data_IF_750500186773
#
_entry.id   IF_750500186773
#
_cell.length_a   1.000
_cell.length_b   1.000
_cell.length_c   1.000
_cell.angle_alpha   90.00
_cell.angle_beta   90.00
_cell.angle_gamma   90.00
#
_symmetry.space_group_name_H-M   'P 1'
#
loop_
_entity.id
_entity.type
_entity.pdbx_description
1 polymer ?
#
# COMPACT_ATOMS: atom_id res chain seq x y z
N UNK A 1 28.96 -12.94 65.28
CA UNK A 1 28.39 -11.61 64.75
C UNK A 1 28.69 -11.64 63.26
N UNK A 2 27.19 -10.88 62.69
CA UNK A 2 27.42 -10.52 61.23
C UNK A 2 27.50 -11.53 59.55
N UNK A 3 26.89 -11.79 59.36
CA UNK A 3 26.73 -12.66 58.14
C UNK A 3 26.51 -11.43 57.24
N UNK A 4 27.17 -11.05 56.06
CA UNK A 4 27.31 -10.17 54.41
C UNK A 4 26.70 -10.72 53.79
N UNK A 5 25.22 -10.51 53.62
CA UNK A 5 24.44 -11.22 52.14
C UNK A 5 24.68 -9.82 51.07
N UNK A 6 25.31 -10.56 50.32
CA UNK A 6 25.80 -9.85 49.39
C UNK A 6 24.61 -9.73 48.55
N UNK A 7 23.81 -8.36 48.23
CA UNK A 7 22.78 -7.94 47.20
C UNK A 7 23.02 -7.96 45.58
N UNK A 8 22.52 -8.89 45.11
CA UNK A 8 23.01 -8.45 43.34
C UNK A 8 21.92 -7.41 42.54
N UNK A 9 22.64 -5.91 42.62
CA UNK A 9 21.63 -5.44 41.80
C UNK A 9 21.70 -5.71 40.43
N UNK A 10 20.33 -6.29 40.02
CA UNK A 10 20.15 -6.58 38.28
C UNK A 10 20.16 -5.03 38.14
N UNK A 11 20.72 -4.53 37.18
CA UNK A 11 20.34 -3.82 36.07
C UNK A 11 20.16 -3.96 34.88
N UNK A 12 18.88 -3.42 34.41
CA UNK A 12 18.20 -3.48 33.65
C UNK A 12 18.68 -2.42 32.65
N UNK A 13 19.31 -3.03 31.20
CA UNK A 13 19.87 -2.35 30.34
C UNK A 13 18.07 -1.67 29.23
N UNK A 14 17.71 -0.81 29.57
CA UNK A 14 16.70 -0.23 28.95
C UNK A 14 17.32 -0.22 27.24
N UNK A 15 17.33 -0.92 26.62
CA UNK A 15 17.76 -0.72 24.79
C UNK A 15 16.33 0.20 24.57
N UNK A 16 16.69 1.37 24.27
CA UNK A 16 15.97 2.57 23.58
C UNK A 16 15.91 2.61 22.28
N UNK A 17 15.29 2.10 21.53
CA UNK A 17 14.77 1.81 20.17
C UNK A 17 14.96 2.80 19.44
N UNK A 18 15.98 3.29 18.55
CA UNK A 18 16.18 4.39 18.66
C UNK A 18 14.84 4.81 17.12
N UNK A 19 14.19 6.31 16.77
CA UNK A 19 13.39 6.59 16.58
C UNK A 19 13.93 6.26 15.51
N UNK A 20 12.97 5.71 14.39
CA UNK A 20 13.15 5.25 12.93
C UNK A 20 12.59 6.57 12.05
N UNK A 21 13.90 7.37 11.19
CA UNK A 21 13.16 8.60 10.66
C UNK A 21 11.99 8.33 9.56
N UNK A 22 11.22 9.49 9.73
CA UNK A 22 9.76 9.12 7.80
C UNK A 22 11.25 9.00 7.19
N UNK A 23 10.83 8.15 6.19
CA UNK A 23 11.22 7.67 5.15
C UNK A 23 10.37 7.61 3.77
N UNK A 24 10.77 8.14 2.42
CA UNK A 24 10.31 7.61 1.39
C UNK A 24 10.74 7.20 0.83
N UNK A 25 10.49 5.22 0.56
CA UNK A 25 11.00 4.69 -0.54
C UNK A 25 10.03 4.74 -2.10
N UNK A 26 10.78 4.58 -3.40
CA UNK A 26 9.99 5.34 -4.39
C UNK A 26 10.66 4.23 -5.57
N UNK A 27 9.93 3.98 -6.52
CA UNK A 27 10.57 2.75 -7.76
C UNK A 27 9.21 2.86 -8.96
N UNK A 28 9.63 1.86 -9.37
CA UNK A 28 8.80 1.76 -10.67
C UNK A 28 8.05 0.25 -10.59
N UNK A 29 6.88 0.26 -11.39
CA UNK A 29 6.16 -0.48 -11.85
C UNK A 29 6.30 -1.63 -12.68
N UNK A 30 5.99 -3.12 -12.82
CA UNK A 30 6.40 -3.45 -14.15
C UNK A 30 6.29 -3.23 -15.54
N UNK A 31 5.31 -2.40 -15.12
CA UNK A 31 4.31 -1.11 -15.97
C UNK A 31 5.21 -0.41 -16.23
N UNK A 32 6.52 0.20 -15.89
CA UNK A 32 6.87 1.43 -16.14
C UNK A 32 6.79 2.71 -15.33
N UNK A 33 5.57 2.48 -14.14
CA UNK A 33 4.84 3.64 -14.05
C UNK A 33 5.70 3.89 -12.23
N UNK A 34 4.94 4.61 -11.60
CA UNK A 34 5.37 5.55 -10.48
C UNK A 34 4.94 4.61 -9.44
N UNK A 35 5.56 4.27 -8.63
CA UNK A 35 5.06 3.86 -7.14
C UNK A 35 5.81 4.20 -5.58
N UNK A 36 5.63 4.57 -5.20
CA UNK A 36 6.03 5.01 -3.50
C UNK A 36 5.46 4.56 -2.08
N UNK A 37 5.96 4.73 -1.22
CA UNK A 37 5.87 4.10 -0.08
C UNK A 37 6.35 4.90 0.99
N UNK A 38 5.66 5.54 1.73
CA UNK A 38 6.27 6.82 3.53
C UNK A 38 5.92 6.21 4.28
N UNK A 39 6.85 5.97 5.29
CA UNK A 39 6.93 5.65 6.50
C UNK A 39 7.04 6.90 7.65
N UNK A 40 6.38 6.42 8.07
CA UNK A 40 6.52 7.26 9.58
C UNK A 40 7.58 7.32 10.65
N UNK A 41 7.69 8.39 11.80
CA UNK A 41 8.83 8.35 12.74
C UNK A 41 8.98 6.51 13.50
N UNK A 42 8.69 6.02 13.33
CA UNK A 42 8.37 4.85 13.99
C UNK A 42 8.18 3.32 13.11
N UNK A 43 8.79 4.10 11.49
CA UNK A 43 9.17 3.41 10.36
C UNK A 43 7.76 2.19 10.26
N UNK A 44 6.96 2.84 10.45
CA UNK A 44 5.39 2.12 10.13
C UNK A 44 4.68 2.92 8.78
N UNK A 45 4.75 2.45 7.54
CA UNK A 45 4.11 2.76 6.73
C UNK A 45 2.13 3.18 6.97
N UNK A 46 2.75 4.94 6.73
CA UNK A 46 1.42 5.74 6.58
C UNK A 46 0.65 5.76 4.74
N UNK A 47 1.39 6.04 4.17
CA UNK A 47 1.18 6.12 2.68
C UNK A 47 1.68 5.19 2.10
N UNK A 48 0.94 4.78 0.49
CA UNK A 48 1.51 4.01 -0.69
C UNK A 48 0.53 4.70 -1.81
N UNK A 49 1.45 5.00 -3.04
CA UNK A 49 0.73 5.37 -4.16
C UNK A 49 1.49 4.43 -5.17
N UNK A 50 0.79 4.34 -5.91
CA UNK A 50 1.16 2.97 -7.05
C UNK A 50 0.22 3.81 -8.41
N UNK A 51 0.55 4.28 -9.67
CA UNK A 51 0.25 4.36 -11.00
C UNK A 51 0.46 2.95 -11.71
N UNK A 52 -0.98 2.84 -12.24
CA UNK A 52 -1.09 1.69 -13.35
C UNK A 52 -1.92 2.27 -14.31
N UNK A 53 -1.97 0.82 -14.84
CA UNK A 53 -2.67 0.98 -16.56
C UNK A 53 -3.53 -0.43 -16.51
N UNK A 54 -4.72 -0.35 -16.77
CA UNK A 54 -5.54 -1.72 -16.65
C UNK A 54 -5.92 -1.70 -18.39
N UNK A 55 -6.09 -2.69 -18.94
CA UNK A 55 -7.17 -3.13 -20.07
C UNK A 55 -8.23 -3.48 -19.63
N UNK A 56 -9.10 -2.58 -20.54
CA UNK A 56 -10.48 -2.92 -20.58
C UNK A 56 -10.83 -4.04 -21.57
N UNK A 57 -12.39 -4.35 -21.03
CA UNK A 57 -13.10 -5.64 -21.79
C UNK A 57 -12.92 -5.28 -23.13
N UNK A 58 -13.39 -3.51 -23.65
CA UNK A 58 -13.86 -3.20 -24.74
C UNK A 58 -12.07 -3.63 -25.58
N UNK A 59 -11.84 -4.35 -26.60
CA UNK A 59 -10.49 -4.24 -27.52
C UNK A 59 -9.99 -2.59 -27.50
N UNK A 60 -8.33 -2.41 -27.41
CA UNK A 60 -7.45 -1.14 -27.63
C UNK A 60 -8.27 -0.31 -26.23
N UNK A 61 -9.19 -0.20 -25.68
CA UNK A 61 -9.27 0.65 -24.33
C UNK A 61 -8.36 0.34 -23.49
N UNK A 62 -7.97 1.19 -22.44
CA UNK A 62 -7.29 1.34 -21.23
C UNK A 62 -7.08 1.85 -20.21
N UNK A 63 -7.72 1.88 -18.95
CA UNK A 63 -7.93 2.80 -18.07
C UNK A 63 -6.32 2.90 -17.58
N UNK A 64 -6.10 4.03 -17.27
CA UNK A 64 -4.96 4.65 -16.64
C UNK A 64 -4.93 5.37 -15.20
N UNK A 65 -4.82 5.48 -13.93
CA UNK A 65 -4.90 5.91 -12.75
C UNK A 65 -3.92 5.99 -11.86
N UNK A 66 -3.97 6.60 -10.76
CA UNK A 66 -3.39 6.19 -9.85
C UNK A 66 -3.91 6.02 -8.39
N UNK A 67 -3.65 5.29 -7.62
CA UNK A 67 -4.47 4.67 -6.19
C UNK A 67 -3.64 5.21 -5.03
N UNK A 68 -3.92 6.00 -4.46
CA UNK A 68 -3.98 6.44 -3.15
C UNK A 68 -4.45 5.40 -1.82
N UNK A 69 -3.28 5.18 -1.04
CA UNK A 69 -3.51 4.21 0.16
C UNK A 69 -3.24 5.31 1.43
N UNK A 70 -4.07 5.42 2.65
CA UNK A 70 -3.37 5.70 3.80
C UNK A 70 -4.37 4.73 4.73
N UNK A 71 -4.14 4.96 6.08
CA UNK A 71 -5.16 5.02 7.38
C UNK A 71 -6.16 5.39 7.20
N UNK A 72 -7.14 4.09 7.84
CA UNK A 72 -6.97 3.23 7.75
C UNK A 72 -6.94 2.16 6.84
N UNK A 73 -5.12 1.52 7.13
CA UNK A 73 -5.21 0.13 6.44
C UNK A 73 -6.14 -1.25 7.13
N UNK A 74 -6.47 -2.10 6.06
CA UNK A 74 -7.14 -3.37 6.37
C UNK A 74 -5.36 -3.71 7.46
N UNK A 75 -4.54 -3.81 7.29
CA UNK A 75 -3.44 -4.35 8.31
C UNK A 75 -1.96 -3.44 7.99
N UNK A 76 -1.48 -2.99 9.47
CA UNK A 76 -0.31 -2.14 8.72
C UNK A 76 0.81 -3.00 10.14
N UNK A 77 1.84 -2.97 9.89
CA UNK A 77 3.41 -3.30 10.65
C UNK A 77 4.33 -2.43 9.81
N UNK A 78 5.74 -2.93 10.62
CA UNK A 78 6.87 -2.25 10.21
C UNK A 78 7.24 -2.73 9.04
N UNK A 79 6.39 -3.85 8.53
CA UNK A 79 7.12 -4.66 7.79
C UNK A 79 5.93 -5.58 6.71
N UNK A 80 4.80 -4.67 7.02
CA UNK A 80 3.86 -5.11 5.89
C UNK A 80 2.57 -3.79 5.84
N UNK A 81 2.03 -3.34 4.38
CA UNK A 81 1.12 -3.03 4.31
C UNK A 81 0.09 -3.81 3.74
N UNK A 82 -0.73 -4.02 4.16
CA UNK A 82 -2.01 -4.61 3.17
C UNK A 82 -3.57 -3.90 3.33
N UNK A 83 -4.38 -3.58 2.18
CA UNK A 83 -5.56 -2.45 1.84
C UNK A 83 -6.25 -3.67 1.14
N UNK A 84 -7.32 -3.86 1.30
CA UNK A 84 -7.65 -5.01 0.47
C UNK A 84 -9.16 -4.90 0.63
N UNK A 85 -10.32 -5.73 -0.13
CA UNK A 85 -11.88 -5.55 -0.09
C UNK A 85 -12.28 -4.04 -0.16
N UNK A 86 -11.31 -3.60 -0.87
CA UNK A 86 -11.81 -2.08 -0.35
C UNK A 86 -12.33 -1.31 -2.08
N UNK A 87 -13.87 -1.26 -2.05
CA UNK A 87 -14.41 -0.15 -3.41
C UNK A 87 -15.07 1.22 -2.95
N UNK A 88 -15.05 2.12 -3.96
CA UNK A 88 -15.93 3.00 -3.67
C UNK A 88 -16.21 3.23 -4.93
N UNK A 89 -17.24 4.55 -5.41
CA UNK A 89 -17.66 4.77 -6.71
C UNK A 89 -17.36 6.37 -6.71
N UNK A 90 -17.60 6.51 -8.53
CA UNK A 90 -16.99 7.36 -8.84
C UNK A 90 -17.55 8.22 -9.89
N UNK A 91 -18.28 9.79 -9.89
CA UNK A 91 -19.72 9.75 -11.07
C UNK A 91 -18.31 10.51 -12.25
N UNK A 92 -18.27 10.17 -13.16
CA UNK A 92 -17.57 10.73 -14.26
C UNK A 92 -18.12 11.68 -15.54
N UNK A 93 -17.60 12.34 -16.09
CA UNK A 93 -18.56 13.81 -16.60
C UNK A 93 -19.39 12.35 -17.68
N UNK A 94 -19.89 13.34 -18.08
CA UNK A 94 -21.29 12.38 -18.76
C UNK A 94 -22.25 11.35 -18.51
N UNK A 95 -22.48 11.54 -16.96
CA UNK A 95 -23.37 10.14 -16.19
C UNK A 95 -22.72 9.27 -16.37
N UNK A 96 -21.33 8.67 -16.67
CA UNK A 96 -20.58 7.30 -16.60
C UNK A 96 -20.58 7.28 -14.74
N UNK A 97 -20.69 6.42 -14.63
CA UNK A 97 -21.02 5.86 -13.01
C UNK A 97 -19.85 4.74 -12.94
N UNK A 98 -18.10 5.12 -12.06
CA UNK A 98 -17.08 4.15 -12.12
C UNK A 98 -17.82 3.35 -10.89
N UNK A 99 -16.98 2.40 -10.38
CA UNK A 99 -17.23 1.51 -9.64
C UNK A 99 -15.82 1.27 -9.40
N UNK A 100 -14.56 1.23 -8.67
CA UNK A 100 -13.65 0.98 -8.69
C UNK A 100 -13.28 -0.29 -6.96
N UNK A 101 -12.66 -0.82 -7.27
CA UNK A 101 -11.98 -2.07 -6.60
C UNK A 101 -10.58 -2.14 -6.35
N UNK A 102 -9.94 -1.95 -4.95
CA UNK A 102 -8.32 -2.38 -5.26
C UNK A 102 -8.00 -3.32 -3.87
N UNK A 103 -6.82 -3.69 -4.53
CA UNK A 103 -5.90 -4.77 -3.08
C UNK A 103 -4.63 -4.55 -3.27
N UNK A 104 -3.95 -4.30 -2.04
CA UNK A 104 -2.39 -3.59 -2.02
C UNK A 104 -1.84 -4.67 -0.78
N UNK A 105 -1.07 -5.24 -1.82
CA UNK A 105 0.21 -5.72 -0.50
C UNK A 105 1.25 -5.36 -0.98
N UNK A 106 1.92 -4.98 0.27
CA UNK A 106 3.36 -4.92 0.17
C UNK A 106 3.89 -5.06 1.48
N UNK A 107 5.16 -6.02 1.29
CA UNK A 107 6.18 -6.65 2.39
C UNK A 107 7.58 -6.02 2.16
N UNK A 108 7.77 -5.71 3.07
CA UNK A 108 9.58 -5.70 3.39
C UNK A 108 10.21 -6.64 3.07
N UNK A 109 11.26 -6.53 2.44
CA UNK A 109 12.77 -7.16 1.47
C UNK A 109 14.01 -6.63 1.81
N UNK A 110 14.53 -6.46 3.11
CA UNK A 110 15.42 -5.99 3.72
C UNK A 110 15.56 -4.88 3.55
N UNK A 111 16.05 -4.27 2.85
CA UNK A 111 16.32 -2.29 2.70
C UNK A 111 15.05 -2.20 1.96
N UNK A 112 14.39 -3.10 1.07
CA UNK A 112 13.64 -2.36 0.04
C UNK A 112 12.16 -2.81 0.55
N UNK A 113 10.74 -3.03 -0.29
CA UNK A 113 9.44 -3.00 -0.11
C UNK A 113 9.51 -3.53 -1.65
N UNK A 114 8.81 -4.82 -1.37
CA UNK A 114 8.34 -5.54 -2.49
C UNK A 114 6.20 -5.63 -2.26
N UNK A 115 5.71 -4.80 -3.24
CA UNK A 115 4.32 -5.07 -3.48
C UNK A 115 3.62 -5.25 -5.22
N UNK A 116 2.56 -5.41 -4.22
CA UNK A 116 1.55 -5.91 -5.26
C UNK A 116 0.40 -5.20 -5.55
N UNK A 117 -0.70 -4.69 -6.31
CA UNK A 117 -1.85 -3.62 -6.53
C UNK A 117 -2.92 -4.68 -7.71
N UNK A 118 -3.98 -5.21 -7.57
CA UNK A 118 -5.19 -5.64 -7.93
C UNK A 118 -5.87 -3.97 -7.98
N UNK A 119 -6.54 -4.48 -9.44
CA UNK A 119 -7.37 -2.62 -9.75
C UNK A 119 -8.46 -3.01 -10.45
N UNK A 120 -9.58 -3.37 -10.16
CA UNK A 120 -10.81 -3.17 -10.99
C UNK A 120 -11.47 -2.36 -11.32
N UNK A 121 -11.98 -1.59 -12.25
CA UNK A 121 -12.61 -0.74 -12.68
C UNK A 121 -14.28 -1.07 -13.31
N UNK A 122 -15.38 -0.50 -12.94
CA UNK A 122 -16.66 -1.20 -13.67
C UNK A 122 -17.20 0.53 -13.60
N UNK A 123 -17.66 0.23 -15.32
CA UNK A 123 -18.23 1.48 -15.67
C UNK A 123 -19.52 1.17 -16.14
N UNK A 124 -20.55 2.17 -15.53
CA UNK A 124 -21.96 2.15 -15.66
C UNK A 124 -22.56 3.07 -16.25
N UNK A 125 -23.44 3.04 -17.26
CA UNK A 125 -24.41 4.32 -18.25
C UNK A 125 -26.00 3.85 -17.62
N UNK A 126 -26.44 4.70 -17.15
CA UNK A 126 -28.47 4.09 -17.24
C UNK A 126 -28.72 2.84 -16.45
N UNK A 127 -27.46 2.93 -15.33
CA UNK A 127 -27.61 1.45 -14.94
C UNK A 127 -26.96 0.40 -15.32
N UNK A 128 -27.08 0.20 -16.76
CA UNK A 128 -26.27 -0.68 -17.46
C UNK A 128 -24.22 -0.55 -17.34
N UNK A 129 -24.32 -1.73 -17.47
CA UNK A 129 -22.29 -1.89 -16.92
C UNK A 129 -22.09 -1.67 -18.82
N UNK A 130 -21.18 -0.86 -19.17
CA UNK A 130 -20.78 -0.50 -20.54
C UNK A 130 -19.37 -1.02 -20.66
N UNK A 131 -18.51 -1.06 -19.51
CA UNK A 131 -17.25 -1.63 -20.09
C UNK A 131 -16.61 -1.85 -18.45
N UNK A 132 -15.34 -3.04 -18.30
CA UNK A 132 -14.43 -3.46 -17.38
C UNK A 132 -13.35 -3.42 -17.21
N UNK A 133 -12.44 -2.56 -16.57
CA UNK A 133 -11.10 -2.45 -17.22
C UNK A 133 -10.18 -3.01 -15.63
N UNK A 134 -9.88 -4.06 -15.92
CA UNK A 134 -9.20 -4.70 -14.72
C UNK A 134 -7.42 -5.20 -15.13
N UNK A 135 -6.72 -5.04 -14.25
CA UNK A 135 -5.38 -5.27 -13.61
C UNK A 135 -5.33 -6.37 -12.79
N UNK A 136 -5.02 -7.74 -12.45
CA UNK A 136 -5.22 -8.79 -11.49
C UNK A 136 -3.54 -8.44 -10.54
N UNK A 137 -2.48 -7.83 -11.29
CA UNK A 137 -1.41 -7.97 -10.35
C UNK A 137 -0.58 -7.00 -10.99
N UNK A 138 -0.38 -5.45 -10.68
CA UNK A 138 0.86 -4.88 -10.79
C UNK A 138 2.03 -4.96 -9.71
N UNK A 139 3.04 -5.23 -10.38
CA UNK A 139 4.46 -5.70 -9.42
C UNK A 139 5.14 -4.34 -9.41
N UNK A 140 5.68 -4.01 -7.79
CA UNK A 140 6.55 -2.86 -7.95
C UNK A 140 7.55 -3.56 -6.62
N UNK A 141 9.17 -2.53 -6.86
CA UNK A 141 9.86 -2.67 -6.15
C UNK A 141 10.01 -1.48 -5.52
N UNK A 142 10.44 -0.76 -4.11
CA UNK A 142 10.51 0.28 -3.78
C UNK A 142 11.96 0.07 -3.07
N UNK A 143 13.21 1.11 -3.17
CA UNK A 143 14.35 1.50 -2.71
C UNK A 143 14.49 2.80 -2.38
#
# INVERSE_FOLDING_TARGET
>A
MLKVTAAAALSTLLIAAAPAEAKTFRGKTNQGRTASLVTGADGVPTRVRVSWRAPCKRAGYRATGGTKFAAPFTAVSADLVQDTGKSYRVTIKGGLRGRISTDLVVKRDGERWVGTLGVRELFARHGKVVDVCQVKKVRFVLG
#
